data_IF_418212246806
#
_entry.id   IF_418212246806
#
_cell.length_a   1.000
_cell.length_b   1.000
_cell.length_c   1.000
_cell.angle_alpha   90.00
_cell.angle_beta   90.00
_cell.angle_gamma   90.00
#
_symmetry.space_group_name_H-M   'P 1'
#
loop_
_entity.id
_entity.type
_entity.pdbx_description
1 polymer ?
#
# COMPACT_ATOMS: atom_id res chain seq x y z
N UNK A 1 21.02 2.84 42.46
CA UNK A 1 19.01 3.66 42.08
C UNK A 1 18.79 4.29 40.45
N UNK A 2 19.98 4.49 40.48
CA UNK A 2 19.73 5.01 38.62
C UNK A 2 19.66 4.16 37.90
N UNK A 3 20.37 2.89 38.03
CA UNK A 3 20.21 1.98 36.85
C UNK A 3 19.13 1.30 36.42
N UNK A 4 18.38 1.29 37.94
CA UNK A 4 16.81 0.34 37.75
C UNK A 4 15.84 1.37 36.81
N UNK A 5 15.89 3.06 37.11
CA UNK A 5 14.97 3.90 36.31
C UNK A 5 15.42 3.89 34.99
N UNK A 6 16.87 4.29 34.40
CA UNK A 6 17.22 3.80 32.66
C UNK A 6 16.73 2.84 32.33
N UNK A 7 16.73 1.52 33.02
CA UNK A 7 16.21 0.12 32.47
C UNK A 7 14.66 0.25 32.04
N UNK A 8 13.89 0.70 33.35
CA UNK A 8 12.50 0.99 32.99
C UNK A 8 12.18 1.91 31.91
N UNK A 9 12.71 3.06 31.65
CA UNK A 9 12.49 3.83 30.90
C UNK A 9 13.17 3.29 29.11
N UNK A 10 13.91 2.40 29.55
CA UNK A 10 14.38 1.95 27.89
C UNK A 10 13.21 0.59 27.73
N UNK A 11 12.75 0.03 28.55
CA UNK A 11 11.51 -0.76 28.43
C UNK A 11 10.34 -0.91 27.92
N UNK A 12 10.02 0.58 28.76
CA UNK A 12 8.44 1.51 28.51
C UNK A 12 8.59 2.60 26.96
N UNK A 13 9.65 2.55 26.36
CA UNK A 13 9.75 3.37 25.21
C UNK A 13 10.20 2.21 23.73
N UNK A 14 10.46 0.68 24.32
CA UNK A 14 10.21 -0.35 23.56
C UNK A 14 8.94 -0.93 23.45
N UNK A 15 8.31 -1.04 24.54
CA UNK A 15 6.74 -1.31 24.35
C UNK A 15 5.68 -0.46 23.81
N UNK A 16 6.10 1.08 24.24
CA UNK A 16 5.58 2.36 23.33
C UNK A 16 5.25 2.09 21.91
N UNK A 17 6.94 1.48 21.16
CA UNK A 17 7.05 1.56 19.94
C UNK A 17 6.42 0.10 19.13
N UNK A 18 6.14 -0.97 20.01
CA UNK A 18 5.46 -2.19 20.01
C UNK A 18 4.24 -1.84 19.57
N UNK A 19 3.56 -1.18 20.93
CA UNK A 19 2.05 -1.39 21.15
C UNK A 19 1.67 0.08 21.11
N UNK A 20 2.16 0.52 19.52
CA UNK A 20 1.45 1.54 18.76
C UNK A 20 0.30 1.13 18.37
N UNK A 21 -0.53 1.19 18.51
CA UNK A 21 -2.40 0.95 17.67
C UNK A 21 -2.40 1.44 16.39
N UNK A 22 -2.26 0.17 15.26
CA UNK A 22 -2.33 0.55 13.67
C UNK A 22 -3.30 1.69 13.67
N UNK A 23 -2.46 2.83 12.91
CA UNK A 23 -3.70 3.63 12.22
C UNK A 23 -4.94 2.93 11.35
N UNK A 24 -4.92 2.47 10.66
CA UNK A 24 -5.67 1.98 9.99
C UNK A 24 -5.81 0.03 10.28
N UNK A 25 -7.20 -0.20 10.60
CA UNK A 25 -7.78 -1.50 11.07
C UNK A 25 -8.88 -2.10 10.19
N UNK A 26 -8.94 -3.26 9.77
CA UNK A 26 -9.78 -4.07 8.76
C UNK A 26 -11.40 -3.66 9.85
N UNK A 27 -11.86 -3.71 9.32
CA UNK A 27 -13.89 -3.59 10.00
C UNK A 27 -14.02 -4.86 10.36
N UNK A 28 -15.05 -4.60 11.62
CA UNK A 28 -15.52 -6.16 11.47
C UNK A 28 -16.75 -6.76 10.72
N UNK A 29 -15.92 -8.04 10.13
CA UNK A 29 -16.67 -8.40 9.04
C UNK A 29 -16.03 -7.70 7.65
N UNK A 30 -15.11 -7.45 7.56
CA UNK A 30 -14.74 -6.93 5.99
C UNK A 30 -14.51 -7.96 5.28
N UNK A 31 -14.87 -8.17 4.04
CA UNK A 31 -15.18 -8.78 2.98
C UNK A 31 -13.53 -8.95 2.70
N UNK A 32 -13.40 -10.11 1.71
CA UNK A 32 -12.31 -10.10 0.61
C UNK A 32 -12.70 -9.60 -0.47
N UNK A 33 -11.50 -8.58 -1.13
CA UNK A 33 -11.88 -7.82 -2.19
C UNK A 33 -11.87 -8.80 -3.81
N UNK A 34 -12.61 -9.11 -4.46
CA UNK A 34 -13.00 -9.66 -5.78
C UNK A 34 -12.48 -8.20 -6.66
N UNK A 35 -11.76 -8.59 -7.90
CA UNK A 35 -11.26 -8.11 -8.68
C UNK A 35 -11.18 -8.69 -10.26
N UNK A 36 -12.78 -8.39 -10.28
CA UNK A 36 -12.82 -8.93 -11.87
C UNK A 36 -12.41 -8.27 -13.18
N UNK A 37 -12.55 -6.82 -13.09
CA UNK A 37 -11.89 -6.10 -14.23
C UNK A 37 -11.40 -5.09 -13.78
N UNK A 38 -11.48 -4.69 -12.77
CA UNK A 38 -10.08 -3.55 -12.43
C UNK A 38 -10.38 -2.11 -12.62
N UNK A 39 -11.78 -1.82 -12.47
CA UNK A 39 -12.24 -0.11 -12.50
C UNK A 39 -12.22 0.03 -11.12
N UNK A 40 -11.20 1.50 -11.22
CA UNK A 40 -11.34 1.89 -9.30
C UNK A 40 -11.80 3.55 -9.86
N UNK A 41 -12.65 4.11 -8.66
CA UNK A 41 -13.17 5.78 -8.45
C UNK A 41 -13.04 6.57 -7.05
N UNK A 42 -12.82 6.80 -7.52
CA UNK A 42 -12.15 8.10 -6.52
C UNK A 42 -13.42 9.01 -6.02
N UNK A 43 -14.63 9.08 -5.36
CA UNK A 43 -16.01 9.74 -5.00
C UNK A 43 -15.87 10.80 -3.82
N UNK A 44 -15.43 11.88 -4.74
CA UNK A 44 -15.47 12.96 -2.84
C UNK A 44 -14.55 12.77 -2.24
N UNK A 45 -13.27 12.19 -2.71
CA UNK A 45 -12.06 11.87 -1.62
C UNK A 45 -11.41 13.28 -0.69
N UNK A 46 -11.51 12.78 0.22
CA UNK A 46 -10.85 14.08 1.35
C UNK A 46 -9.87 13.43 2.16
N UNK A 47 -9.01 13.99 2.13
CA UNK A 47 -7.35 13.38 2.89
C UNK A 47 -6.51 14.67 3.78
N UNK A 48 -6.04 14.64 4.62
CA UNK A 48 -5.40 15.19 5.77
C UNK A 48 -4.58 14.87 6.35
N UNK A 49 -2.84 14.96 6.14
CA UNK A 49 -2.15 14.23 7.59
C UNK A 49 -2.28 15.37 8.76
N UNK A 50 -3.13 14.60 9.91
CA UNK A 50 -3.48 15.11 11.07
C UNK A 50 -4.36 16.41 10.79
N UNK A 51 -4.33 17.57 11.98
CA UNK A 51 -5.17 18.95 11.61
C UNK A 51 -4.58 19.88 10.54
N UNK A 52 -3.64 19.49 9.45
CA UNK A 52 -3.58 20.87 9.05
C UNK A 52 -4.61 20.71 7.79
N UNK A 53 -4.03 21.77 6.59
CA UNK A 53 -4.70 22.02 5.26
C UNK A 53 -5.28 20.46 4.35
N UNK A 54 -6.43 20.30 3.95
CA UNK A 54 -6.17 18.84 3.31
C UNK A 54 -5.49 18.96 2.34
N UNK A 55 -4.51 17.71 2.21
CA UNK A 55 -3.95 17.47 0.76
C UNK A 55 -4.48 17.14 -0.34
N UNK A 56 -5.86 16.31 -0.29
CA UNK A 56 -6.76 15.88 -1.35
C UNK A 56 -8.17 16.51 -0.77
N UNK A 57 -8.86 17.59 -1.41
CA UNK A 57 -9.78 17.95 -1.09
C UNK A 57 -11.02 17.29 -2.61
N UNK A 58 -11.93 17.21 -2.26
CA UNK A 58 -13.75 16.72 -3.42
C UNK A 58 -12.36 16.14 -4.35
N UNK A 59 -11.99 15.17 -4.36
CA UNK A 59 -11.28 14.52 -5.30
C UNK A 59 -12.30 13.67 -5.67
N UNK A 60 -13.04 13.66 -7.34
CA UNK A 60 -13.56 12.64 -7.97
C UNK A 60 -12.58 12.18 -9.02
N UNK A 61 -12.70 10.49 -9.25
CA UNK A 61 -11.48 10.30 -10.44
C UNK A 61 -12.26 9.08 -10.62
N UNK A 62 -11.99 8.88 -12.20
CA UNK A 62 -12.76 7.29 -12.47
C UNK A 62 -11.69 7.05 -13.75
N UNK A 63 -10.89 5.58 -12.97
CA UNK A 63 -10.40 4.74 -14.12
C UNK A 63 -10.99 3.83 -14.63
N UNK A 64 -10.67 3.68 -15.91
CA UNK A 64 -11.96 2.09 -16.37
C UNK A 64 -11.00 0.73 -16.40
N UNK A 65 -11.32 -0.30 -16.52
CA UNK A 65 -10.48 -1.65 -16.65
C UNK A 65 -9.81 -1.35 -18.05
N UNK A 66 -8.01 -1.58 -18.01
CA UNK A 66 -7.31 -1.92 -18.50
C UNK A 66 -6.82 0.09 -18.91
N UNK A 67 -7.36 0.83 -18.44
CA UNK A 67 -7.44 2.38 -18.64
C UNK A 67 -5.51 2.62 -18.01
N UNK A 68 -4.44 3.45 -18.85
CA UNK A 68 -3.54 4.08 -18.27
C UNK A 68 -3.39 5.25 -17.53
N UNK A 69 -3.50 5.87 -16.61
CA UNK A 69 -3.42 7.12 -15.92
C UNK A 69 -1.82 7.76 -15.38
N UNK A 70 -1.64 9.05 -16.54
CA UNK A 70 -0.39 9.77 -15.78
C UNK A 70 -0.72 10.39 -14.25
N UNK A 71 -0.33 10.42 -13.68
CA UNK A 71 -0.57 11.37 -12.51
C UNK A 71 0.10 12.68 -12.56
N UNK A 72 0.71 14.18 -12.81
CA UNK A 72 1.68 14.75 -13.03
C UNK A 72 1.03 16.26 -12.54
N UNK A 73 2.09 16.56 -11.62
CA UNK A 73 1.99 17.78 -10.99
C UNK A 73 3.26 18.23 -9.69
N UNK A 74 3.80 19.25 -9.25
CA UNK A 74 4.53 19.92 -8.54
C UNK A 74 4.81 18.98 -7.43
N UNK A 75 6.04 19.04 -6.60
CA UNK A 75 6.34 17.88 -5.79
C UNK A 75 5.27 18.40 -4.47
N UNK A 76 5.20 17.49 -3.77
CA UNK A 76 3.97 18.00 -2.83
C UNK A 76 2.31 18.16 -3.42
N UNK A 77 1.92 18.25 -4.59
CA UNK A 77 0.54 17.71 -4.95
C UNK A 77 -0.41 17.02 -4.95
N UNK A 78 0.26 15.90 -3.57
CA UNK A 78 -0.65 14.51 -3.25
C UNK A 78 -0.37 13.23 -4.15
N UNK A 79 0.08 13.69 -5.19
CA UNK A 79 0.25 12.20 -5.94
C UNK A 79 0.97 11.19 -5.88
N UNK A 80 1.34 11.14 -4.34
CA UNK A 80 2.24 10.09 -3.79
C UNK A 80 0.84 9.57 -2.13
N UNK A 81 0.91 10.87 -2.25
CA UNK A 81 -0.44 10.33 -0.47
C UNK A 81 -2.17 9.60 -1.50
N UNK A 82 -2.23 10.16 -2.85
CA UNK A 82 -3.33 9.40 -3.80
C UNK A 82 -2.80 8.30 -3.81
N UNK A 83 -2.04 7.45 -4.51
CA UNK A 83 -1.69 6.50 -4.18
C UNK A 83 -1.15 5.28 -2.93
N UNK A 84 -1.35 5.89 -1.82
CA UNK A 84 -1.15 5.61 -0.20
C UNK A 84 -2.32 5.37 0.27
N UNK A 85 -3.44 5.94 -0.43
CA UNK A 85 -5.09 6.17 -0.04
C UNK A 85 -5.65 4.97 -0.94
N UNK A 86 -4.93 4.38 -1.73
CA UNK A 86 -5.29 3.32 -2.82
C UNK A 86 -5.18 2.11 -2.40
N UNK A 87 -3.69 2.14 -1.53
CA UNK A 87 -3.39 0.97 -0.56
C UNK A 87 -3.62 0.88 0.76
N UNK A 88 -4.59 1.87 1.09
CA UNK A 88 -5.32 1.90 2.77
C UNK A 88 -3.95 2.00 3.22
N UNK A 89 -3.60 2.62 3.28
CA UNK A 89 -2.00 2.95 4.43
C UNK A 89 -2.81 4.02 5.19
N UNK A 90 -4.08 5.06 4.68
CA UNK A 90 -4.28 5.83 5.48
C UNK A 90 -5.96 5.75 5.29
N UNK A 91 -6.93 6.07 6.47
CA UNK A 91 -7.95 6.24 6.31
C UNK A 91 -8.69 7.64 5.88
N UNK A 92 -9.63 7.31 5.29
CA UNK A 92 -10.05 9.04 4.32
C UNK A 92 -10.69 9.99 5.39
N UNK A 93 -10.69 10.88 5.08
CA UNK A 93 -11.06 12.26 6.36
C UNK A 93 -13.03 12.13 5.65
N UNK A 94 -13.24 11.93 4.65
CA UNK A 94 -14.61 11.89 3.85
C UNK A 94 -14.01 11.12 2.64
N UNK A 95 -15.40 10.95 1.61
CA UNK A 95 -15.73 10.32 0.47
C UNK A 95 -15.42 8.68 0.86
N UNK A 96 -15.27 8.12 -0.86
CA UNK A 96 -14.80 6.70 -0.59
C UNK A 96 -14.10 6.91 -2.15
N UNK A 97 -13.26 5.91 -1.99
CA UNK A 97 -12.40 4.82 -2.92
C UNK A 97 -12.90 3.24 -3.68
N UNK A 98 -13.35 3.17 -4.20
CA UNK A 98 -14.60 1.81 -4.99
C UNK A 98 -13.22 1.11 -5.55
N UNK A 99 -13.32 -0.34 -5.38
CA UNK A 99 -12.33 -1.22 -6.47
C UNK A 99 -13.82 -2.08 -7.13
N UNK A 100 -14.10 -2.07 -8.48
CA UNK A 100 -15.27 -3.03 -8.84
C UNK A 100 -16.47 -2.38 -8.16
N UNK A 101 -16.82 -1.36 -7.87
CA UNK A 101 -17.73 -0.94 -6.76
C UNK A 101 -17.86 -1.55 -5.44
N UNK A 102 -16.58 -1.62 -5.19
CA UNK A 102 -16.40 -2.44 -3.77
C UNK A 102 -15.56 -1.34 -2.75
N UNK A 103 -16.26 -0.62 -2.11
CA UNK A 103 -15.48 0.47 -0.75
C UNK A 103 -14.23 -0.56 -0.15
N UNK A 104 -13.43 0.00 -0.77
CA UNK A 104 -12.17 -0.49 0.10
C UNK A 104 -11.88 -0.14 1.35
N UNK A 105 -12.53 0.97 2.07
CA UNK A 105 -12.97 0.75 3.35
C UNK A 105 -13.52 -0.45 4.36
N UNK A 106 -14.40 -1.38 3.31
CA UNK A 106 -15.31 -2.79 3.84
C UNK A 106 -14.52 -3.75 3.61
N UNK A 107 -13.13 -3.62 2.73
CA UNK A 107 -12.67 -5.16 2.43
C UNK A 107 -11.03 -4.90 3.64
N UNK A 108 -10.79 -6.44 3.87
CA UNK A 108 -9.74 -6.80 4.13
C UNK A 108 -8.26 -6.06 3.64
N UNK A 109 -7.67 -5.31 4.43
CA UNK A 109 -6.21 -4.80 3.43
C UNK A 109 -5.87 -5.93 2.96
N UNK A 110 -5.55 -7.22 3.75
CA UNK A 110 -4.37 -7.94 2.83
C UNK A 110 -5.27 -8.24 1.43
N UNK A 111 -6.60 -8.19 1.37
CA UNK A 111 -7.02 -8.60 0.04
C UNK A 111 -7.08 -7.70 -0.91
N UNK A 112 -7.17 -6.86 -0.27
CA UNK A 112 -6.77 -5.49 -1.33
C UNK A 112 -5.17 -5.20 -1.92
N UNK A 113 -4.39 -5.21 -1.19
CA UNK A 113 -3.33 -5.30 -1.34
C UNK A 113 -2.81 -6.27 -2.37
N UNK A 114 -3.09 -7.67 -2.09
CA UNK A 114 -3.16 -8.73 -2.85
C UNK A 114 -3.42 -8.63 -4.15
N UNK A 115 -4.11 -7.86 -4.43
CA UNK A 115 -4.48 -6.92 -5.87
C UNK A 115 -3.96 -6.06 -6.60
N UNK A 116 -2.81 -5.44 -6.09
CA UNK A 116 -2.02 -4.23 -6.26
C UNK A 116 -0.72 -4.35 -6.71
N UNK A 117 -0.21 -4.26 -7.96
CA UNK A 117 1.16 -4.14 -7.84
C UNK A 117 1.66 -2.83 -7.48
N UNK A 118 2.98 -2.78 -6.31
CA UNK A 118 3.69 -1.28 -7.06
C UNK A 118 5.00 -1.40 -6.85
N UNK A 119 5.31 -0.40 -7.89
CA UNK A 119 7.07 -0.37 -8.13
C UNK A 119 7.32 1.12 -7.65
N UNK A 120 7.88 0.89 -6.37
CA UNK A 120 8.42 2.42 -5.75
C UNK A 120 9.72 2.81 -6.61
N UNK A 121 10.03 3.88 -6.39
CA UNK A 121 11.42 4.96 -6.92
C UNK A 121 12.41 4.14 -6.42
N UNK A 122 12.67 3.98 -5.33
CA UNK A 122 13.28 3.65 -4.34
C UNK A 122 13.69 2.24 -4.34
N UNK A 123 14.32 1.39 -4.68
CA UNK A 123 14.11 -0.17 -5.21
C UNK A 123 15.37 -0.61 -4.28
N UNK A 124 15.25 -1.00 -3.21
CA UNK A 124 16.21 -2.23 -2.29
C UNK A 124 15.85 -3.13 -2.10
N UNK A 125 17.37 -4.04 -2.70
CA UNK A 125 16.76 -5.45 -2.47
C UNK A 125 17.13 -5.52 -0.88
N UNK A 126 16.29 -6.71 -0.55
CA UNK A 126 16.94 -7.45 0.70
C UNK A 126 18.07 -8.09 0.49
N UNK A 127 19.22 -8.63 1.64
CA UNK A 127 20.07 -9.44 2.00
C UNK A 127 19.75 -10.56 1.83
N UNK A 128 19.29 -11.08 0.48
CA UNK A 128 18.94 -12.56 -0.11
C UNK A 128 19.18 -12.99 -1.36
N UNK A 129 19.33 -13.96 -1.96
CA UNK A 129 19.35 -14.47 -3.48
C UNK A 129 18.76 -13.42 -4.05
N UNK A 130 18.43 -13.01 -5.74
CA UNK A 130 17.97 -12.49 -6.85
C UNK A 130 16.21 -13.35 -6.88
N UNK A 131 16.98 -14.95 -6.78
CA UNK A 131 15.53 -15.61 -6.51
C UNK A 131 14.41 -15.66 -5.29
N UNK A 132 15.32 -14.99 -4.13
CA UNK A 132 14.27 -14.70 -2.96
C UNK A 132 13.49 -13.38 -3.36
N UNK A 133 14.42 -12.20 -3.52
CA UNK A 133 14.09 -11.42 -3.75
C UNK A 133 12.82 -10.98 -4.72
N UNK A 134 12.91 -11.76 -5.93
CA UNK A 134 11.29 -12.05 -6.94
C UNK A 134 10.49 -12.43 -6.07
N UNK A 135 10.64 -13.80 -5.64
CA UNK A 135 9.82 -14.70 -5.46
C UNK A 135 9.34 -14.11 -4.00
N UNK A 136 9.47 -12.90 -3.06
CA UNK A 136 9.38 -12.71 -2.00
C UNK A 136 7.22 -11.68 -2.51
N UNK A 137 6.95 -11.18 -3.33
CA UNK A 137 5.80 -11.11 -3.44
C UNK A 137 4.94 -12.12 -3.24
N UNK A 138 5.31 -13.34 -3.68
CA UNK A 138 4.83 -14.90 -3.77
C UNK A 138 5.39 -16.12 -3.62
N UNK A 139 6.01 -16.16 -2.43
CA UNK A 139 7.18 -17.20 -1.87
C UNK A 139 6.84 -18.41 -2.52
N UNK A 140 5.09 -18.89 -2.31
CA UNK A 140 4.86 -20.54 -3.09
C UNK A 140 5.16 -20.55 -4.84
N UNK A 141 5.31 -19.39 -5.18
CA UNK A 141 5.47 -19.52 -6.92
C UNK A 141 6.93 -20.42 -7.39
N UNK A 142 6.78 -21.54 -7.77
CA UNK A 142 7.91 -22.14 -8.57
C UNK A 142 9.08 -21.30 -9.52
N UNK A 143 10.03 -21.97 -9.94
CA UNK A 143 11.24 -21.20 -10.81
C UNK A 143 10.47 -21.17 -12.25
N UNK A 144 9.69 -21.68 -12.33
CA UNK A 144 9.17 -21.46 -14.05
C UNK A 144 8.11 -19.73 -14.16
N UNK A 145 7.64 -19.82 -12.97
CA UNK A 145 6.86 -18.88 -12.62
C UNK A 145 7.60 -17.66 -12.09
N UNK A 146 8.72 -17.39 -11.83
CA UNK A 146 9.77 -16.86 -11.34
C UNK A 146 10.43 -15.69 -12.52
N UNK A 147 10.97 -17.19 -13.37
CA UNK A 147 11.71 -16.73 -14.81
C UNK A 147 10.99 -16.23 -15.65
N UNK A 148 9.60 -16.76 -16.00
CA UNK A 148 8.72 -15.99 -16.52
C UNK A 148 8.04 -14.00 -16.12
N UNK A 149 8.39 -14.19 -15.21
CA UNK A 149 8.22 -12.96 -14.16
C UNK A 149 9.70 -12.10 -14.41
N UNK A 150 10.93 -12.51 -14.41
CA UNK A 150 12.21 -11.93 -14.97
C UNK A 150 12.00 -11.44 -16.28
N UNK A 151 11.74 -12.47 -17.26
CA UNK A 151 11.56 -12.08 -18.54
C UNK A 151 10.51 -11.26 -18.97
N UNK A 152 9.33 -10.84 -18.50
CA UNK A 152 8.42 -9.93 -18.35
C UNK A 152 8.90 -8.49 -18.23
N UNK A 153 9.66 -8.62 -17.50
CA UNK A 153 9.99 -7.25 -16.32
C UNK A 153 11.86 -6.82 -17.29
N UNK A 154 11.89 -7.82 -18.47
CA UNK A 154 12.97 -7.47 -19.02
C UNK A 154 14.58 -7.76 -18.14
N UNK A 155 14.42 -8.64 -16.88
CA UNK A 155 15.62 -8.47 -16.37
C UNK A 155 16.28 -9.56 -16.79
N UNK A 156 15.61 -10.99 -16.76
CA UNK A 156 16.25 -12.25 -17.14
C UNK A 156 18.00 -11.94 -17.66
N UNK A 157 17.97 -11.48 -18.28
CA UNK A 157 19.50 -11.81 -19.57
C UNK A 157 20.50 -11.07 -18.22
N UNK A 158 20.38 -10.14 -17.72
CA UNK A 158 20.88 -9.74 -16.90
C UNK A 158 21.24 -10.20 -15.19
N UNK A 159 19.94 -10.97 -15.06
CA UNK A 159 20.06 -12.10 -14.03
C UNK A 159 20.51 -13.26 -13.80
N UNK A 160 20.39 -14.15 -14.62
CA UNK A 160 20.52 -15.00 -15.42
C UNK A 160 21.49 -15.71 -15.21
#
# INVERSE_FOLDING_TARGET
>A
MTSLFENIGTVQDGISTLTRPRAVVDAPGAATLAVPRGEVRFEHVRFSYGKGQPVIDDLCLSVRPGEKIGLIGRSGAGKSTLVNLLLRFHDLDGGRILIDGQDIARVTQDSLRSHIGMVTQDTSLLHRSMRDNILYGRPDAGDDAMIAAARRAEAHDFIG
#
